data_IF_965750532287
#
_entry.id   IF_965750532287
#
_cell.length_a   1.000
_cell.length_b   1.000
_cell.length_c   1.000
_cell.angle_alpha   90.00
_cell.angle_beta   90.00
_cell.angle_gamma   90.00
#
_symmetry.space_group_name_H-M   'P 1'
#
loop_
_entity.id
_entity.type
_entity.pdbx_description
1 polymer ?
#
# COMPACT_ATOMS: atom_id res chain seq x y z
N UNK A 1 -3.00 3.97 18.54
CA UNK A 1 -3.97 3.25 17.90
C UNK A 1 -4.15 3.60 16.47
N UNK A 2 -3.74 3.15 15.05
CA UNK A 2 -3.68 3.71 13.95
C UNK A 2 -5.35 2.98 13.31
N UNK A 3 -6.36 3.61 13.26
CA UNK A 3 -7.52 2.90 12.93
C UNK A 3 -7.79 3.36 11.13
N UNK A 4 -8.61 2.57 10.38
CA UNK A 4 -9.24 3.04 9.33
C UNK A 4 -9.83 4.15 9.66
N UNK A 5 -10.47 4.87 8.60
CA UNK A 5 -10.81 6.51 8.88
C UNK A 5 -11.81 5.77 9.05
N UNK A 6 -13.36 7.12 9.23
CA UNK A 6 -14.27 6.47 9.27
C UNK A 6 -15.37 5.92 7.84
N UNK A 7 -14.45 6.38 7.40
CA UNK A 7 -15.02 5.49 5.74
C UNK A 7 -14.61 4.17 5.85
N UNK A 8 -13.94 3.41 6.71
CA UNK A 8 -13.23 2.00 6.60
C UNK A 8 -11.48 2.11 5.51
N UNK A 9 -11.25 1.13 5.29
CA UNK A 9 -10.10 1.02 4.65
C UNK A 9 -10.33 0.46 3.22
N UNK A 10 -9.69 1.01 2.44
CA UNK A 10 -9.82 0.77 0.99
C UNK A 10 -9.29 -0.65 0.80
N UNK A 11 -9.62 -1.18 -0.10
CA UNK A 11 -9.08 -2.28 -0.81
C UNK A 11 -8.22 -2.43 -1.71
N UNK A 12 -6.93 -2.73 -0.80
CA UNK A 12 -6.12 -2.48 -1.19
C UNK A 12 -5.38 -3.25 -2.56
N UNK A 13 -6.18 -4.33 -2.75
CA UNK A 13 -6.15 -5.47 -3.36
C UNK A 13 -6.39 -5.02 -4.80
N UNK A 14 -7.11 -4.17 -4.80
CA UNK A 14 -7.52 -3.32 -6.10
C UNK A 14 -5.80 -2.66 -6.75
N UNK A 15 -4.34 -2.64 -6.30
CA UNK A 15 -3.14 -2.25 -6.72
C UNK A 15 -2.83 -3.89 -7.27
N UNK A 16 -2.31 -4.14 -8.26
CA UNK A 16 -1.68 -5.24 -8.98
C UNK A 16 -0.56 -5.73 -8.08
N UNK A 17 -0.43 -6.74 -7.52
CA UNK A 17 0.75 -7.12 -7.04
C UNK A 17 0.53 -7.02 -5.56
N UNK A 18 -0.90 -6.17 -5.12
CA UNK A 18 -1.03 -6.40 -3.56
C UNK A 18 -1.79 -7.88 -3.83
N UNK A 19 -1.79 -9.08 -2.72
CA UNK A 19 -2.50 -9.88 -2.45
C UNK A 19 -3.09 -9.68 -0.74
N UNK A 20 -4.13 -10.74 -0.55
CA UNK A 20 -4.94 -10.45 0.86
C UNK A 20 -3.81 -10.08 2.05
N UNK A 21 -2.83 -11.21 2.36
CA UNK A 21 -1.64 -11.00 3.05
C UNK A 21 -0.77 -10.42 3.29
N UNK A 22 -0.49 -9.52 1.81
CA UNK A 22 -0.02 -8.14 2.01
C UNK A 22 -0.86 -6.62 2.41
N UNK A 23 -2.14 -6.92 1.73
CA UNK A 23 -3.38 -5.79 2.37
C UNK A 23 -3.00 -6.23 3.96
N UNK A 24 -3.41 -7.22 4.23
CA UNK A 24 -3.50 -7.54 6.04
C UNK A 24 -2.07 -7.25 6.76
N UNK A 25 -0.87 -7.07 5.95
CA UNK A 25 0.30 -6.34 6.66
C UNK A 25 0.48 -5.20 6.34
N UNK A 26 -0.14 -4.49 5.77
CA UNK A 26 0.01 -2.84 5.10
C UNK A 26 -1.09 -2.30 6.30
N UNK A 27 -2.28 -2.89 6.49
CA UNK A 27 -3.21 -2.78 7.40
C UNK A 27 -2.36 -2.63 8.80
N UNK A 28 -1.58 -3.69 9.31
CA UNK A 28 -1.18 -3.45 10.35
C UNK A 28 -0.02 -3.09 10.71
N UNK A 29 0.49 -2.52 9.49
CA UNK A 29 1.44 -0.96 9.71
C UNK A 29 1.04 0.06 9.56
N UNK A 30 -0.41 -0.17 9.24
CA UNK A 30 -0.96 1.61 9.55
C UNK A 30 -1.34 2.04 8.05
N UNK A 31 -1.09 1.44 6.57
CA UNK A 31 -1.38 1.65 5.78
C UNK A 31 -2.93 1.12 5.46
N UNK A 32 -3.87 2.13 5.41
CA UNK A 32 -5.44 1.34 5.38
C UNK A 32 -6.03 2.06 3.49
N UNK A 33 -5.27 3.39 3.60
CA UNK A 33 -6.14 3.90 2.40
C UNK A 33 -4.86 4.14 0.98
N UNK A 34 -5.58 4.41 -0.25
CA UNK A 34 -4.56 4.58 -1.01
C UNK A 34 -3.90 5.57 -1.21
N UNK A 35 -4.80 6.81 -0.85
CA UNK A 35 -3.62 8.27 -0.55
C UNK A 35 -2.28 7.53 0.30
N UNK A 36 -2.28 7.38 1.29
CA UNK A 36 -1.24 6.54 2.00
C UNK A 36 -0.16 6.40 1.37
N UNK A 37 -0.04 5.36 0.45
CA UNK A 37 0.10 4.41 -0.50
C UNK A 37 0.77 5.60 -1.91
N UNK A 38 -0.01 6.26 -2.32
CA UNK A 38 0.46 7.58 -3.34
C UNK A 38 0.93 8.54 -2.98
N UNK A 39 1.23 8.54 -1.54
CA UNK A 39 2.16 9.49 -1.10
C UNK A 39 3.49 9.66 -1.15
N UNK A 40 3.37 8.09 -1.03
CA UNK A 40 5.25 7.00 -0.84
C UNK A 40 6.08 7.94 -1.82
N UNK A 41 7.55 8.01 -1.02
CA UNK A 41 8.58 8.58 -1.68
C UNK A 41 9.43 7.17 -2.39
N UNK A 42 9.70 7.30 -3.24
CA UNK A 42 11.17 6.35 -3.58
C UNK A 42 11.60 5.32 -2.40
N UNK A 43 12.26 6.32 -1.86
CA UNK A 43 12.44 6.07 -0.29
C UNK A 43 11.52 5.27 0.77
N UNK A 44 10.36 5.25 0.65
CA UNK A 44 9.49 4.46 1.44
C UNK A 44 9.08 3.56 0.59
N UNK A 45 9.58 3.47 -0.81
CA UNK A 45 8.85 2.26 -1.90
C UNK A 45 10.16 1.31 -1.30
N UNK A 46 11.02 1.73 -1.34
CA UNK A 46 12.51 0.91 -1.16
C UNK A 46 12.68 0.53 0.11
N UNK A 47 11.88 1.27 1.42
CA UNK A 47 12.01 0.52 2.92
C UNK A 47 10.73 -0.69 3.13
N UNK A 48 10.03 0.19 2.04
CA UNK A 48 8.75 -1.40 1.95
C UNK A 48 8.92 -2.44 1.33
N UNK A 49 9.86 -2.30 0.01
CA UNK A 49 10.81 -3.50 -0.62
C UNK A 49 11.25 -4.35 0.40
N UNK A 50 12.36 -3.44 1.36
CA UNK A 50 13.35 -4.32 1.90
C UNK A 50 12.77 -4.72 3.22
N UNK A 51 11.70 -4.06 4.16
CA UNK A 51 11.40 -4.12 5.45
C UNK A 51 10.28 -5.12 5.59
N UNK A 52 8.98 -4.87 4.72
CA UNK A 52 7.77 -5.61 4.53
C UNK A 52 7.71 -6.95 4.14
N UNK A 53 7.26 -8.00 4.94
CA UNK A 53 7.57 -9.85 4.76
C UNK A 53 6.80 -9.44 3.52
N UNK A 54 7.43 -10.55 2.43
CA UNK A 54 6.20 -10.70 1.39
C UNK A 54 6.27 -9.43 0.43
N UNK A 55 6.95 -8.49 0.53
CA UNK A 55 6.94 -7.39 -1.05
C UNK A 55 8.16 -7.98 -1.48
N UNK A 56 8.78 -8.24 -0.88
CA UNK A 56 10.60 -8.13 -1.44
C UNK A 56 10.75 -7.65 -3.31
N UNK A 57 10.48 -6.50 -3.23
CA UNK A 57 10.64 -5.53 -4.39
C UNK A 57 9.35 -5.49 -5.41
N UNK A 58 8.32 -6.20 -4.79
CA UNK A 58 6.69 -6.10 -5.58
C UNK A 58 6.58 -4.52 -5.26
N UNK A 59 6.87 -3.71 -4.46
CA UNK A 59 6.08 -2.47 -4.83
C UNK A 59 6.31 -1.46 -5.75
N UNK A 60 8.35 -1.38 -6.10
CA UNK A 60 8.72 -0.97 -7.37
C UNK A 60 8.34 -1.52 -8.62
N UNK A 61 8.65 -2.83 -8.50
CA UNK A 61 8.35 -3.33 -9.49
C UNK A 61 7.39 -2.77 -10.33
N UNK A 62 5.88 -3.15 -9.78
CA UNK A 62 4.27 -3.43 -9.38
C UNK A 62 4.15 -2.03 -9.92
N UNK A 63 4.68 -0.89 -9.48
CA UNK A 63 4.44 0.71 -9.58
C UNK A 63 3.29 1.11 -8.26
N UNK A 64 3.06 0.20 -7.42
CA UNK A 64 2.39 0.40 -6.12
C UNK A 64 1.90 2.26 -6.10
N UNK A 65 2.82 3.08 -5.53
CA UNK A 65 2.57 4.48 -6.30
C UNK A 65 1.49 5.12 -6.86
N UNK A 66 1.73 4.18 -8.47
CA UNK A 66 1.65 5.05 -9.35
C UNK A 66 -0.77 4.50 -9.81
N UNK A 67 -0.23 3.51 -9.52
CA UNK A 67 -1.82 2.78 -9.31
C UNK A 67 -2.45 2.94 -8.02
N UNK A 68 -1.89 2.96 -6.85
CA UNK A 68 -2.45 4.04 -5.65
C UNK A 68 -3.00 5.32 -5.48
N UNK A 69 -2.31 6.09 -6.61
CA UNK A 69 -2.70 7.96 -6.84
C UNK A 69 -3.99 7.62 -8.06
N UNK A 70 -4.38 6.44 -8.91
CA UNK A 70 -5.30 6.15 -10.04
C UNK A 70 -6.40 5.68 -8.69
N UNK A 71 -6.33 4.78 -8.05
CA UNK A 71 -7.36 4.79 -6.99
C UNK A 71 -7.79 5.59 -6.58
N UNK A 72 -6.57 6.69 -5.85
CA UNK A 72 -7.49 7.94 -4.75
C UNK A 72 -8.35 8.58 -5.61
N UNK A 73 -7.58 9.25 -6.98
CA UNK A 73 -8.56 10.22 -7.64
C UNK A 73 -9.89 9.34 -8.04
N UNK A 74 -10.32 8.13 -7.69
CA UNK A 74 -11.72 7.47 -8.42
C UNK A 74 -12.57 7.63 -7.31
#
# INVERSE_FOLDING_TARGET
MQAPRAGGADDLKQISGIGPKLEETLNAHGYYHFDQIAAWTPAEVAWVDATLPGVGGRAGRDNWVAQARAQAAH
#
